data_IF_152066718561
#
_entry.id   IF_152066718561
#
_cell.length_a   1.000
_cell.length_b   1.000
_cell.length_c   1.000
_cell.angle_alpha   90.00
_cell.angle_beta   90.00
_cell.angle_gamma   90.00
#
_symmetry.space_group_name_H-M   'P 1'
#
loop_
_entity.id
_entity.type
_entity.pdbx_description
1 polymer ?
#
# COMPACT_ATOMS: atom_id res chain seq x y z
N UNK A 1 12.42 -1.36 5.57
CA UNK A 1 12.49 -0.22 5.77
C UNK A 1 12.58 0.66 4.78
N UNK A 2 10.75 1.04 4.34
CA UNK A 2 10.43 2.01 3.22
C UNK A 2 11.46 2.99 2.90
N UNK A 3 12.37 3.50 1.83
CA UNK A 3 12.66 4.58 1.77
C UNK A 3 12.10 5.07 0.75
N UNK A 4 12.53 6.84 0.59
CA UNK A 4 12.04 7.87 -0.09
C UNK A 4 12.58 7.43 -1.73
N UNK A 5 13.56 6.68 -1.84
CA UNK A 5 14.41 6.19 -3.35
C UNK A 5 13.52 5.21 -3.80
N UNK A 6 12.44 4.11 -2.94
CA UNK A 6 12.04 2.97 -3.27
C UNK A 6 10.72 3.87 -4.94
N UNK A 7 11.29 2.84 -5.23
CA UNK A 7 10.05 3.62 -6.88
C UNK A 7 9.07 2.66 -7.30
N UNK A 8 7.87 2.48 -7.54
CA UNK A 8 7.34 1.68 -8.28
C UNK A 8 7.84 1.40 -10.10
N UNK A 9 8.92 1.03 -10.59
CA UNK A 9 9.54 1.43 -11.88
C UNK A 9 8.42 1.06 -13.26
N UNK A 10 7.30 0.39 -13.15
CA UNK A 10 6.46 -0.04 -13.97
C UNK A 10 4.87 -0.22 -13.25
N UNK A 11 4.17 0.92 -13.33
CA UNK A 11 2.78 1.22 -13.10
C UNK A 11 1.37 -0.08 -13.04
N UNK A 12 1.80 -0.11 -14.57
CA UNK A 12 0.87 -0.91 -15.48
C UNK A 12 1.30 -2.70 -15.04
N UNK A 13 2.78 -2.89 -14.50
CA UNK A 13 2.67 -4.11 -14.69
C UNK A 13 2.48 -4.11 -13.33
N UNK A 14 2.60 -3.32 -12.07
CA UNK A 14 2.35 -3.47 -10.85
C UNK A 14 0.80 -3.87 -10.29
N UNK A 15 0.31 -3.32 -11.35
CA UNK A 15 -0.95 -3.60 -10.82
C UNK A 15 -1.99 -4.44 -11.53
N UNK A 16 -1.41 -5.41 -12.61
CA UNK A 16 -1.36 -6.69 -13.36
C UNK A 16 -0.88 -7.71 -12.51
N UNK A 17 -0.10 -7.29 -11.78
CA UNK A 17 0.76 -8.47 -11.08
C UNK A 17 -0.05 -9.52 -9.79
N UNK A 18 0.11 -10.55 -9.71
CA UNK A 18 -0.47 -10.95 -8.52
C UNK A 18 0.53 -11.03 -7.23
N UNK A 19 0.07 -10.47 -5.97
CA UNK A 19 0.78 -10.26 -4.88
C UNK A 19 -0.05 -10.29 -4.23
N UNK A 20 0.71 -10.96 -2.79
CA UNK A 20 0.54 -11.02 -1.67
C UNK A 20 1.44 -9.83 -0.97
N UNK A 21 0.74 -9.00 -0.05
CA UNK A 21 0.93 -8.61 0.27
C UNK A 21 0.61 -9.01 2.10
N UNK A 22 2.20 -8.70 2.73
CA UNK A 22 2.14 -8.83 4.51
C UNK A 22 2.75 -7.74 5.13
N UNK A 23 2.28 -7.80 6.60
CA UNK A 23 2.54 -6.64 7.32
C UNK A 23 4.53 -6.93 7.01
N UNK A 24 5.43 -5.77 7.12
CA UNK A 24 6.69 -5.81 6.95
C UNK A 24 7.29 -5.67 8.06
N UNK A 25 7.82 -6.52 8.60
CA UNK A 25 8.83 -6.91 10.56
C UNK A 25 8.91 -5.52 10.81
N UNK A 26 9.65 -4.97 9.85
CA UNK A 26 10.65 -3.70 9.66
C UNK A 26 9.92 -2.62 10.07
N UNK A 27 8.60 -2.36 9.69
CA UNK A 27 7.84 -0.70 9.80
C UNK A 27 6.75 -1.53 10.32
N UNK A 28 6.01 -1.25 11.11
CA UNK A 28 4.48 -1.95 11.45
C UNK A 28 3.83 -1.05 10.83
N UNK A 29 3.58 0.12 10.10
CA UNK A 29 2.37 1.07 8.96
C UNK A 29 3.28 0.51 7.60
N UNK A 30 3.55 -0.37 7.07
CA UNK A 30 3.05 -0.75 5.71
C UNK A 30 3.30 -1.96 5.90
N UNK A 31 2.75 -2.71 4.55
CA UNK A 31 2.30 -3.72 4.31
C UNK A 31 3.24 -4.33 2.58
N UNK A 32 4.52 -5.57 2.68
CA UNK A 32 5.42 -5.11 1.46
C UNK A 32 4.49 -6.63 0.82
N UNK A 33 4.42 -6.24 -0.49
CA UNK A 33 4.19 -6.96 -1.44
C UNK A 33 5.94 -7.38 -2.78
N UNK A 34 5.96 -8.86 -2.86
CA UNK A 34 6.99 -8.51 -4.08
C UNK A 34 6.25 -8.97 -5.30
N UNK A 35 6.85 -8.26 -6.51
CA UNK A 35 6.49 -8.88 -7.87
C UNK A 35 8.14 -9.56 -8.62
N UNK A 36 8.14 -10.38 -9.28
CA UNK A 36 9.37 -11.16 -9.88
C UNK A 36 10.22 -9.23 -10.29
N UNK A 37 9.77 -8.38 -10.38
CA UNK A 37 10.42 -7.03 -11.11
C UNK A 37 10.74 -5.81 -10.17
N UNK A 38 10.31 -5.48 -8.89
CA UNK A 38 9.98 -4.99 -8.44
C UNK A 38 9.23 -5.40 -6.53
N UNK A 39 9.35 -4.59 -5.45
CA UNK A 39 8.96 -4.43 -4.66
C UNK A 39 7.95 -3.51 -3.82
N UNK A 40 7.11 -3.71 -3.74
CA UNK A 40 5.84 -2.78 -3.86
C UNK A 40 5.76 -2.77 -2.14
N UNK A 41 5.01 -1.48 -1.96
CA UNK A 41 4.87 -0.64 -0.19
C UNK A 41 3.32 -0.50 -0.23
N UNK A 42 2.57 -0.93 -0.08
CA UNK A 42 0.98 -0.37 0.23
C UNK A 42 0.77 -0.12 2.00
N UNK A 43 0.41 1.01 1.98
CA UNK A 43 -0.64 1.15 3.47
C UNK A 43 -1.57 0.98 3.27
N UNK A 44 -2.54 0.57 4.58
CA UNK A 44 -3.50 0.71 4.88
C UNK A 44 -4.05 2.11 5.18
N UNK A 45 -5.24 2.42 5.43
CA UNK A 45 -5.98 3.78 5.39
C UNK A 45 -6.67 3.65 6.30
N UNK A 46 -6.98 4.72 7.76
CA UNK A 46 -7.57 4.52 8.66
C UNK A 46 -8.82 5.29 8.02
N UNK A 47 -10.24 4.62 7.70
CA UNK A 47 -11.24 5.21 7.15
C UNK A 47 -12.34 4.48 7.39
N UNK A 48 -12.57 5.05 8.80
CA UNK A 48 -13.90 4.05 9.41
C UNK A 48 -15.52 3.76 8.18
N UNK A 49 -15.47 4.66 7.62
CA UNK A 49 -16.47 5.07 5.98
C UNK A 49 -15.81 4.53 4.89
N UNK A 50 -15.05 3.85 4.29
CA UNK A 50 -14.44 3.74 3.51
C UNK A 50 -13.29 2.35 3.19
N UNK A 51 -12.87 1.49 3.23
CA UNK A 51 -11.65 0.91 2.62
C UNK A 51 -10.60 1.31 1.78
N UNK A 52 -10.12 2.35 2.05
CA UNK A 52 -9.13 3.03 1.35
C UNK A 52 -7.02 1.85 1.62
N UNK A 53 -7.01 2.25 0.37
CA UNK A 53 -5.53 1.62 -0.02
C UNK A 53 -4.82 2.41 -0.36
N UNK A 54 -3.28 2.33 -0.05
CA UNK A 54 -2.56 3.74 -0.86
C UNK A 54 -1.44 2.66 -1.33
N UNK A 55 -1.31 2.78 -2.27
CA UNK A 55 0.42 2.37 -2.95
C UNK A 55 1.55 3.60 -2.67
N UNK A 56 2.37 3.39 -2.32
CA UNK A 56 3.38 4.21 -2.50
C UNK A 56 4.05 4.13 -3.98
N UNK A 57 4.38 5.27 -4.64
CA UNK A 57 5.11 5.45 -6.24
C UNK A 57 6.17 5.41 -6.04
N UNK A 58 6.57 5.96 -4.97
CA UNK A 58 8.15 6.80 -4.47
C UNK A 58 8.37 8.43 -4.66
N UNK A 59 9.38 9.01 -3.89
CA UNK A 59 9.34 9.89 -3.61
C UNK A 59 8.47 10.80 -3.46
N UNK A 60 7.82 10.69 -2.22
CA UNK A 60 6.34 11.03 -1.41
C UNK A 60 5.20 11.02 -2.28
N UNK A 61 4.91 10.34 -3.49
CA UNK A 61 4.20 9.72 -4.20
C UNK A 61 3.20 8.47 -3.99
N UNK A 62 2.02 8.73 -4.25
CA UNK A 62 0.92 7.72 -3.98
C UNK A 62 -0.23 7.35 -4.80
N UNK A 63 -0.35 6.39 -4.77
CA UNK A 63 -2.18 5.66 -5.45
C UNK A 63 -3.26 5.50 -4.65
N UNK A 64 -3.92 5.59 -4.48
CA UNK A 64 -5.14 5.70 -3.62
C UNK A 64 -6.23 4.61 -4.24
N UNK A 65 -6.15 3.56 -3.29
CA UNK A 65 -7.99 2.95 -4.44
C UNK A 65 -8.75 2.81 -3.29
N UNK A 66 -9.78 2.38 -3.46
CA UNK A 66 -11.32 1.88 -3.26
C UNK A 66 -10.83 0.23 -3.00
N UNK A 67 -10.35 -0.17 -4.06
CA UNK A 67 -10.96 -1.75 -4.27
C UNK A 67 -9.29 -1.93 -4.74
N UNK A 68 -8.83 -3.01 -4.25
CA UNK A 68 -7.13 -3.20 -4.76
C UNK A 68 -7.35 -3.84 -6.44
N UNK A 69 -6.15 -3.96 -6.84
CA UNK A 69 -6.37 -4.65 -8.34
C UNK A 69 -6.41 -5.93 -8.00
N UNK A 70 -7.39 -6.81 -8.95
CA UNK A 70 -8.14 -8.31 -8.96
C UNK A 70 -6.60 -9.40 -8.23
N UNK A 71 -5.18 -9.66 -9.18
CA UNK A 71 -4.15 -10.27 -8.37
C UNK A 71 -3.92 -9.66 -7.29
N UNK A 72 -4.16 -8.62 -6.14
CA UNK A 72 -3.26 -8.46 -4.99
C UNK A 72 -4.20 -9.02 -3.73
N UNK A 73 -3.58 -9.79 -3.21
CA UNK A 73 -4.04 -10.35 -1.87
C UNK A 73 -3.75 -9.24 -0.58
N UNK A 74 -3.95 -9.09 -0.02
CA UNK A 74 -3.58 -8.16 1.56
C UNK A 74 -4.09 -9.67 2.80
N UNK A 75 -3.02 -10.09 3.03
CA UNK A 75 -2.90 -11.10 3.92
C UNK A 75 -2.88 -9.81 6.01
N UNK A 76 -4.09 -9.54 6.49
CA UNK A 76 -4.11 -8.87 7.31
C UNK A 76 -4.47 -9.87 8.51
N UNK A 77 -3.98 -9.96 9.50
CA UNK A 77 -4.30 -10.54 10.37
C UNK A 77 -5.55 -10.37 11.11
N UNK A 78 -6.57 -11.00 11.15
CA UNK A 78 -8.11 -10.96 11.43
C UNK A 78 -8.53 -10.51 13.04
N UNK A 79 -7.26 -9.21 13.28
CA UNK A 79 -7.42 -8.95 14.36
C UNK A 79 -7.86 -7.02 14.20
N UNK A 80 -8.63 -7.06 13.20
CA UNK A 80 -9.66 -5.79 12.67
C UNK A 80 -8.23 -4.48 11.85
N UNK A 81 -8.85 -3.79 11.82
CA UNK A 81 -7.88 -2.49 10.79
C UNK A 81 -6.27 -2.59 12.14
N UNK A 82 -5.28 -2.65 11.56
CA UNK A 82 -4.38 -2.29 11.95
C UNK A 82 -4.59 -0.85 13.04
N UNK A 83 -3.63 -0.81 13.51
CA UNK A 83 -3.11 0.74 14.48
C UNK A 83 -2.21 1.56 13.72
N UNK A 84 -1.76 0.99 12.72
CA UNK A 84 -0.69 1.37 11.91
C UNK A 84 -1.67 2.28 10.30
N UNK A 85 -2.71 1.76 10.42
CA UNK A 85 -3.51 2.33 8.88
C UNK A 85 -3.35 4.12 8.89
N UNK A 86 -2.87 4.61 8.03
CA UNK A 86 -2.79 6.09 7.31
C UNK A 86 -3.76 6.61 7.52
N UNK A 87 -3.48 8.12 8.22
CA UNK A 87 -4.77 9.03 8.54
C UNK A 87 -5.07 10.01 7.47
N UNK A 88 -6.16 10.28 7.55
CA UNK A 88 -6.83 10.78 6.33
C UNK A 88 -6.22 11.83 5.80
N UNK A 89 -5.11 11.68 4.46
CA UNK A 89 -4.86 12.79 3.83
C UNK A 89 -6.18 14.80 4.10
N UNK A 90 -5.90 16.00 4.22
CA UNK A 90 -6.79 16.54 3.71
C UNK A 90 -7.27 16.87 2.59
N UNK A 91 -8.94 17.10 2.23
CA UNK A 91 -9.15 16.30 1.12
C UNK A 91 -8.84 17.56 0.23
N UNK A 92 -7.99 17.28 -1.17
CA UNK A 92 -7.69 18.46 -2.16
C UNK A 92 -5.95 17.84 -1.97
N UNK A 93 -5.11 17.48 -1.02
CA UNK A 93 -3.88 17.65 -1.12
C UNK A 93 -3.11 16.55 -1.34
N UNK A 94 -2.36 17.05 -2.56
CA UNK A 94 -1.36 15.59 -3.04
C UNK A 94 0.08 16.14 -2.70
N UNK A 95 0.64 14.91 -2.24
CA UNK A 95 1.59 15.04 -0.99
C UNK A 95 2.93 14.04 -2.59
#
# INVERSE_FOLDING_TARGET
MVKRSDTVADLEQALAATVVFREDPDEKFWMIGETPTQTLHVRLGNFPDEELWSLYLGNDRWMDFTTPPAGWTLDISEAGWPDTARDRLPKGEFH
#
